data_IF_730222820979
#
_entry.id   IF_730222820979
#
_cell.length_a   1.000
_cell.length_b   1.000
_cell.length_c   1.000
_cell.angle_alpha   90.00
_cell.angle_beta   90.00
_cell.angle_gamma   90.00
#
_symmetry.space_group_name_H-M   'P 1'
#
loop_
_entity.id
_entity.type
_entity.pdbx_description
1 polymer ?
#
# COMPACT_ATOMS: atom_id res chain seq x y z
N UNK A 1 -12.58 5.64 -10.51
CA UNK A 1 -12.78 5.67 -9.00
C UNK A 1 -14.47 6.09 -8.28
N UNK A 2 -14.79 6.84 -8.44
CA UNK A 2 -16.02 7.49 -8.05
C UNK A 2 -17.19 6.52 -8.03
N UNK A 3 -17.61 6.07 -9.32
CA UNK A 3 -18.48 5.02 -9.63
C UNK A 3 -18.25 3.74 -9.26
N UNK A 4 -16.66 3.51 -8.49
CA UNK A 4 -17.20 1.80 -8.12
C UNK A 4 -17.63 2.38 -7.12
N UNK A 5 -16.91 3.18 -5.92
CA UNK A 5 -17.10 3.71 -4.48
C UNK A 5 -18.48 3.83 -4.63
N UNK A 6 -19.65 4.20 -5.56
CA UNK A 6 -20.84 4.23 -5.37
C UNK A 6 -21.88 2.61 -5.11
N UNK A 7 -21.07 1.86 -5.94
CA UNK A 7 -21.64 0.41 -5.92
C UNK A 7 -21.39 -0.34 -4.69
N UNK A 8 -19.89 0.51 -4.15
CA UNK A 8 -19.45 -0.28 -3.15
C UNK A 8 -20.28 0.15 -1.89
N UNK A 9 -20.57 1.49 -1.91
CA UNK A 9 -22.35 2.07 -0.64
C UNK A 9 -22.93 0.94 -0.88
N UNK A 10 -23.79 0.91 -1.92
CA UNK A 10 -25.06 -0.16 -1.94
C UNK A 10 -24.52 -1.37 -1.72
N UNK A 11 -23.27 -2.28 -1.94
CA UNK A 11 -23.01 -3.74 -1.84
C UNK A 11 -23.15 -3.69 0.25
N UNK A 12 -22.66 -2.67 0.68
CA UNK A 12 -22.54 -2.38 2.39
C UNK A 12 -23.93 -2.07 2.66
N UNK A 13 -24.34 -1.05 2.26
CA UNK A 13 -25.37 -0.77 3.42
C UNK A 13 -27.05 -0.72 2.91
N UNK A 14 -27.05 -1.64 2.05
CA UNK A 14 -28.29 -2.08 0.92
C UNK A 14 -28.07 -3.22 1.07
N UNK A 15 -27.27 -4.14 0.45
CA UNK A 15 -27.41 -5.51 0.50
C UNK A 15 -26.50 -6.22 1.91
N UNK A 16 -26.04 -5.44 2.69
CA UNK A 16 -25.29 -5.68 3.61
C UNK A 16 -24.08 -6.78 3.65
N UNK A 17 -23.71 -6.83 2.47
CA UNK A 17 -22.01 -7.44 2.19
C UNK A 17 -20.92 -7.11 2.76
N UNK A 18 -19.98 -8.05 2.97
CA UNK A 18 -19.05 -7.74 3.59
C UNK A 18 -17.88 -8.46 2.88
N UNK A 19 -16.88 -8.14 3.26
CA UNK A 19 -15.04 -8.97 2.87
C UNK A 19 -14.95 -8.19 1.31
N UNK A 20 -14.42 -9.10 0.56
CA UNK A 20 -14.13 -9.38 -0.84
C UNK A 20 -15.54 -9.50 -1.15
N UNK A 21 -16.38 -9.73 -0.94
CA UNK A 21 -17.84 -9.62 -2.00
C UNK A 21 -18.19 -8.56 -2.31
N UNK A 22 -18.22 -6.92 -1.07
CA UNK A 22 -18.52 -6.14 -1.38
C UNK A 22 -17.60 -5.60 -3.21
N UNK A 23 -16.31 -5.69 -3.28
CA UNK A 23 -15.57 -4.91 -4.36
C UNK A 23 -16.04 -6.28 -5.39
N UNK A 24 -16.15 -7.57 -5.03
CA UNK A 24 -16.43 -8.26 -6.51
C UNK A 24 -18.03 -8.03 -6.81
N UNK A 25 -19.18 -7.47 -6.26
CA UNK A 25 -20.29 -7.07 -6.82
C UNK A 25 -20.14 -5.81 -6.86
N UNK A 26 -19.20 -5.08 -6.62
CA UNK A 26 -19.20 -3.15 -6.93
C UNK A 26 -18.60 -3.53 -7.90
N UNK A 27 -17.49 -4.49 -8.77
CA UNK A 27 -17.34 -4.58 -10.29
C UNK A 27 -18.52 -4.90 -11.20
N UNK A 28 -19.21 -5.92 -10.77
CA UNK A 28 -19.95 -6.32 -11.09
C UNK A 28 -21.24 -5.19 -11.56
N UNK A 29 -21.46 -4.49 -10.28
CA UNK A 29 -22.65 -3.36 -10.76
C UNK A 29 -21.89 -2.25 -11.74
N UNK A 30 -20.32 -1.77 -11.86
CA UNK A 30 -19.62 -0.96 -12.53
C UNK A 30 -20.00 -1.58 -13.83
N UNK A 31 -19.78 -2.92 -14.36
CA UNK A 31 -20.48 -2.71 -15.33
C UNK A 31 -21.62 -2.80 -16.10
N UNK A 32 -22.48 -4.09 -14.95
CA UNK A 32 -23.93 -4.65 -15.62
C UNK A 32 -24.71 -2.92 -15.16
N UNK A 33 -24.81 -2.29 -13.63
CA UNK A 33 -25.42 -1.38 -13.15
C UNK A 33 -26.20 -2.05 -12.01
N UNK A 34 -25.88 -3.36 -11.95
CA UNK A 34 -26.53 -3.95 -10.75
C UNK A 34 -25.33 -4.85 -9.77
N UNK A 35 -25.25 -4.75 -8.85
CA UNK A 35 -24.46 -4.68 -7.53
C UNK A 35 -24.97 -5.89 -6.57
N UNK A 36 -26.20 -6.61 -6.76
CA UNK A 36 -26.94 -7.30 -5.93
C UNK A 36 -25.99 -8.81 -6.31
N UNK A 37 -25.93 -9.93 -5.37
CA UNK A 37 -25.38 -11.45 -5.26
C UNK A 37 -26.38 -12.06 -6.57
N UNK A 38 -25.29 -12.13 -7.42
CA UNK A 38 -25.33 -13.41 -8.64
C UNK A 38 -25.73 -14.35 -8.35
N UNK A 39 -26.94 -15.10 -8.98
CA UNK A 39 -27.28 -16.59 -8.51
C UNK A 39 -26.24 -17.93 -9.11
N UNK A 40 -25.55 -16.96 -10.36
CA UNK A 40 -24.86 -18.04 -11.52
C UNK A 40 -22.98 -17.53 -10.53
N UNK A 41 -22.34 -18.30 -10.48
CA UNK A 41 -20.46 -17.61 -10.70
C UNK A 41 -19.94 -17.15 -11.70
N UNK A 42 -20.74 -17.30 -12.99
CA UNK A 42 -20.87 -17.13 -14.44
C UNK A 42 -20.51 -15.39 -14.42
N UNK A 43 -21.22 -15.26 -13.79
CA UNK A 43 -21.73 -13.13 -13.84
C UNK A 43 -20.61 -12.78 -13.46
N UNK A 44 -19.51 -13.72 -12.50
CA UNK A 44 -18.15 -12.92 -12.27
C UNK A 44 -17.09 -13.54 -12.70
N UNK A 45 -17.03 -14.36 -13.28
CA UNK A 45 -16.23 -15.22 -14.29
C UNK A 45 -15.70 -13.86 -15.07
N UNK A 46 -16.66 -13.67 -16.06
CA UNK A 46 -15.56 -12.80 -17.44
C UNK A 46 -14.82 -10.94 -17.01
N UNK A 47 -15.65 -10.53 -15.77
CA UNK A 47 -15.15 -9.52 -15.34
C UNK A 47 -14.80 -9.40 -14.13
N UNK A 48 -15.36 -9.81 -12.98
CA UNK A 48 -14.39 -9.04 -11.43
C UNK A 48 -13.71 -10.08 -10.98
N UNK A 49 -13.55 -11.30 -11.43
CA UNK A 49 -12.77 -12.50 -11.26
C UNK A 49 -11.66 -12.35 -12.18
N UNK A 50 -11.83 -11.90 -13.42
CA UNK A 50 -10.57 -12.08 -14.43
C UNK A 50 -9.86 -10.43 -14.14
N UNK A 51 -10.27 -9.29 -13.94
CA UNK A 51 -9.72 -8.26 -13.10
C UNK A 51 -9.22 -8.46 -11.48
N UNK A 52 -9.59 -9.39 -11.00
CA UNK A 52 -8.73 -10.20 -9.80
C UNK A 52 -7.63 -10.90 -10.22
N UNK A 53 -7.91 -11.37 -11.27
CA UNK A 53 -6.41 -12.13 -11.87
C UNK A 53 -5.58 -11.42 -12.27
N UNK A 54 -5.47 -10.16 -12.96
CA UNK A 54 -4.71 -9.39 -13.57
C UNK A 54 -4.37 -8.36 -12.52
N UNK A 55 -4.91 -8.38 -11.86
CA UNK A 55 -4.35 -7.29 -10.68
C UNK A 55 -3.01 -8.15 -10.03
N UNK A 56 -3.94 -9.38 -9.44
CA UNK A 56 -2.68 -10.15 -9.33
C UNK A 56 -1.22 -10.49 -9.74
N UNK A 57 -1.29 -10.69 -11.13
CA UNK A 57 -0.27 -10.33 -12.18
C UNK A 57 0.92 -9.08 -12.24
N UNK A 58 -0.13 -7.75 -11.66
CA UNK A 58 0.46 -7.15 -11.39
C UNK A 58 1.66 -7.01 -10.21
N UNK A 59 0.35 -7.42 -9.43
CA UNK A 59 1.24 -7.04 -7.85
C UNK A 59 2.03 -8.13 -7.29
N UNK A 60 1.99 -9.32 -7.91
CA UNK A 60 2.69 -10.68 -7.40
C UNK A 60 4.20 -10.56 -8.53
N UNK A 61 4.05 -10.29 -9.76
CA UNK A 61 5.14 -10.58 -10.70
C UNK A 61 6.21 -8.99 -10.68
N UNK A 62 5.45 -8.22 -9.70
CA UNK A 62 6.05 -6.66 -9.65
C UNK A 62 5.60 -6.05 -10.62
N UNK A 63 4.90 -5.80 -11.94
CA UNK A 63 4.59 -4.90 -12.31
C UNK A 63 4.12 -3.62 -12.57
N UNK A 64 4.31 -2.93 -10.62
CA UNK A 64 3.08 -1.95 -10.60
C UNK A 64 3.35 -0.82 -11.10
N UNK A 65 5.02 -0.94 -11.45
CA UNK A 65 5.71 0.34 -11.56
C UNK A 65 6.52 0.60 -13.01
N UNK A 66 6.48 -0.23 -13.81
CA UNK A 66 6.75 -0.96 -14.88
C UNK A 66 5.92 -0.58 -16.51
N UNK A 67 6.59 -0.71 -17.37
CA UNK A 67 5.15 -0.59 -18.78
C UNK A 67 5.33 -1.79 -19.32
N UNK A 68 4.95 -2.95 -18.26
CA UNK A 68 4.45 -4.38 -18.48
C UNK A 68 3.01 -4.24 -18.38
N UNK A 69 2.41 -4.89 -18.98
CA UNK A 69 0.85 -4.69 -19.10
C UNK A 69 0.19 -6.40 -19.54
N UNK A 70 -0.73 -6.89 -19.29
CA UNK A 70 -1.70 -7.90 -19.36
C UNK A 70 -3.09 -7.50 -19.50
N UNK A 71 -3.52 -8.40 -20.32
CA UNK A 71 -5.13 -8.33 -20.87
C UNK A 71 -5.96 -9.41 -20.63
N UNK A 72 -7.63 -9.23 -20.85
CA UNK A 72 -8.24 -10.13 -21.18
C UNK A 72 -7.65 -11.80 -21.20
N UNK A 73 -8.12 -12.85 -20.70
CA UNK A 73 -7.41 -14.01 -21.15
C UNK A 73 -6.17 -14.37 -21.50
N UNK A 74 -5.27 -13.25 -21.23
CA UNK A 74 -3.61 -13.59 -21.84
C UNK A 74 -3.16 -14.51 -20.73
N UNK A 75 -2.02 -15.40 -21.66
CA UNK A 75 -1.55 -16.19 -20.71
C UNK A 75 -0.93 -15.71 -19.53
N UNK A 76 -0.50 -14.65 -19.32
CA UNK A 76 0.51 -14.44 -18.12
C UNK A 76 -0.58 -14.13 -17.05
N UNK A 77 -1.33 -13.53 -16.86
CA UNK A 77 -2.34 -13.94 -16.05
C UNK A 77 -3.03 -15.20 -16.01
N UNK A 78 -3.24 -16.55 -16.54
CA UNK A 78 -3.58 -17.60 -16.44
C UNK A 78 -2.96 -18.32 -14.89
N UNK A 79 -1.87 -17.97 -14.11
CA UNK A 79 -1.81 -18.68 -12.80
C UNK A 79 -2.58 -18.39 -12.37
N UNK A 80 -3.33 -17.23 -12.26
CA UNK A 80 -3.60 -16.39 -10.88
C UNK A 80 -5.49 -16.46 -11.38
N UNK A 81 -5.93 -17.74 -12.33
CA UNK A 81 -7.07 -17.45 -12.81
C UNK A 81 -7.68 -18.85 -11.74
N UNK A 82 -7.44 -19.08 -10.52
CA UNK A 82 -7.82 -19.59 -9.52
C UNK A 82 -9.15 -19.70 -9.19
N UNK A 83 -9.62 -20.73 -8.23
CA UNK A 83 -11.09 -20.47 -7.57
C UNK A 83 -11.08 -19.76 -6.31
N UNK A 84 -9.77 -19.44 -5.82
CA UNK A 84 -9.34 -19.24 -4.43
C UNK A 84 -9.09 -17.82 -4.93
N UNK A 85 -9.02 -17.24 -5.98
CA UNK A 85 -7.96 -16.16 -6.65
C UNK A 85 -8.43 -14.85 -5.67
N UNK A 86 -9.94 -14.69 -4.80
CA UNK A 86 -9.96 -13.71 -3.90
C UNK A 86 -9.48 -13.53 -2.80
N UNK A 87 -9.05 -14.97 -2.29
CA UNK A 87 -8.25 -15.09 -0.62
C UNK A 87 -6.85 -14.29 -0.25
N UNK A 88 -6.19 -13.58 -1.64
CA UNK A 88 -5.48 -12.41 -0.85
C UNK A 88 -5.69 -11.40 -0.17
N UNK A 89 -7.56 -10.82 -0.30
CA UNK A 89 -8.06 -10.02 0.54
C UNK A 89 -8.10 -9.72 1.53
N UNK A 90 -7.72 -11.21 1.99
CA UNK A 90 -8.09 -11.51 3.73
C UNK A 90 -9.07 -10.62 3.99
N UNK A 91 -9.07 -10.96 5.90
CA UNK A 91 -10.00 -9.98 6.48
C UNK A 91 -10.69 -8.74 6.70
N UNK A 92 -9.81 -7.92 5.27
CA UNK A 92 -10.20 -6.85 5.84
C UNK A 92 -11.49 -6.44 5.14
N UNK A 93 -12.16 -5.87 6.34
CA UNK A 93 -13.32 -5.11 6.15
C UNK A 93 -13.94 -3.79 5.19
N UNK A 94 -14.21 -4.10 3.78
CA UNK A 94 -14.32 -2.51 3.21
C UNK A 94 -15.67 -1.68 3.86
N UNK A 95 -15.05 -0.43 4.08
CA UNK A 95 -15.93 0.53 4.91
C UNK A 95 -15.85 1.76 4.18
N UNK A 96 -16.80 2.50 3.98
CA UNK A 96 -17.29 3.80 3.69
C UNK A 96 -17.66 5.17 4.52
N UNK A 97 -17.01 5.00 5.80
CA UNK A 97 -16.86 5.96 6.89
C UNK A 97 -15.86 6.82 6.84
N UNK A 98 -15.75 7.66 7.48
CA UNK A 98 -15.07 8.61 6.93
C UNK A 98 -13.50 8.21 7.59
N UNK A 99 -12.40 8.28 6.76
CA UNK A 99 -10.98 8.86 7.02
C UNK A 99 -10.88 9.29 7.76
N UNK A 100 -10.49 8.83 9.45
CA UNK A 100 -10.06 9.54 10.27
C UNK A 100 -8.19 9.25 9.66
N UNK A 101 -7.88 10.83 9.19
CA UNK A 101 -6.61 11.12 9.16
C UNK A 101 -6.09 11.00 10.78
N UNK A 102 -5.51 9.69 10.87
CA UNK A 102 -3.90 9.95 11.90
C UNK A 102 -3.15 10.57 11.02
N UNK A 103 -2.93 11.76 11.50
CA UNK A 103 -1.47 11.98 11.30
C UNK A 103 -0.31 10.98 11.84
N UNK A 104 0.22 10.43 11.00
CA UNK A 104 1.32 9.62 11.09
C UNK A 104 2.63 10.47 10.81
N UNK A 105 3.66 10.90 11.90
CA UNK A 105 4.46 11.80 11.32
C UNK A 105 5.49 11.38 10.11
N UNK A 106 5.27 12.09 9.11
CA UNK A 106 5.86 12.16 8.07
C UNK A 106 7.36 10.93 7.67
N UNK A 107 7.22 9.70 7.58
CA UNK A 107 8.26 8.89 7.20
C UNK A 107 9.35 8.94 6.84
N UNK A 108 9.04 9.91 6.00
CA UNK A 108 9.89 10.34 5.11
C UNK A 108 10.40 12.04 5.34
N UNK A 109 10.32 12.03 6.67
CA UNK A 109 11.16 13.33 6.98
C UNK A 109 13.14 13.02 7.10
N UNK A 110 14.11 13.75 6.22
CA UNK A 110 15.14 13.67 6.18
C UNK A 110 16.05 14.11 7.00
N UNK A 111 16.57 13.23 8.31
CA UNK A 111 17.55 13.21 9.65
C UNK A 111 16.39 13.15 10.56
N UNK A 112 15.43 12.64 10.40
CA UNK A 112 14.30 12.24 11.52
C UNK A 112 14.67 10.28 11.71
N UNK A 113 15.69 10.18 12.06
CA UNK A 113 16.22 8.57 12.96
C UNK A 113 15.61 8.07 13.55
N UNK A 114 14.85 8.42 14.68
CA UNK A 114 13.85 8.35 15.69
C UNK A 114 12.57 8.85 15.45
N UNK A 115 11.87 8.46 14.04
CA UNK A 115 10.55 8.80 13.72
C UNK A 115 9.58 9.40 14.59
N UNK A 116 10.21 10.55 15.12
CA UNK A 116 9.36 11.56 16.17
C UNK A 116 8.50 12.63 15.81
N UNK A 117 9.33 12.70 13.71
CA UNK A 117 8.23 13.88 13.25
C UNK A 117 9.06 14.89 13.67
N UNK A 118 10.00 15.27 13.81
CA UNK A 118 10.87 16.24 14.38
C UNK A 118 12.34 15.75 13.92
N UNK A 119 13.46 16.76 13.36
CA UNK A 119 15.10 16.80 13.08
C UNK A 119 15.44 17.81 13.99
N UNK A 120 16.38 17.16 14.80
CA UNK A 120 17.04 18.05 16.45
C UNK A 120 17.68 16.96 16.87
N UNK A 121 18.59 17.43 17.70
CA UNK A 121 19.98 17.15 18.63
C UNK A 121 19.50 15.61 18.69
N UNK A 122 18.31 15.13 19.13
CA UNK A 122 17.89 13.99 19.24
C UNK A 122 18.76 12.94 18.17
N UNK A 123 18.20 13.38 16.84
CA UNK A 123 18.55 12.48 16.08
C UNK A 123 20.02 12.01 15.70
N UNK A 124 20.55 13.09 15.73
CA UNK A 124 22.38 13.11 15.84
C UNK A 124 22.49 12.54 17.14
N UNK A 125 22.01 11.94 18.41
CA UNK A 125 22.25 11.16 19.29
C UNK A 125 22.06 10.23 18.74
N UNK A 126 20.96 9.35 18.36
CA UNK A 126 20.67 8.25 18.07
C UNK A 126 21.40 7.82 17.00
N UNK A 127 21.98 8.73 16.28
CA UNK A 127 23.25 7.99 14.86
C UNK A 127 24.15 7.88 15.61
N UNK A 128 24.60 8.62 16.50
CA UNK A 128 26.15 8.30 16.91
C UNK A 128 26.13 7.00 18.04
N UNK A 129 24.80 6.49 19.01
CA UNK A 129 24.86 5.50 19.29
C UNK A 129 24.55 4.18 18.58
N UNK A 130 24.04 4.32 17.22
CA UNK A 130 24.29 3.41 16.47
C UNK A 130 25.46 3.33 15.44
N UNK A 131 25.93 4.13 15.01
CA UNK A 131 28.09 4.25 14.92
C UNK A 131 28.43 3.59 15.72
N UNK A 132 28.71 3.90 17.40
CA UNK A 132 29.11 3.28 18.17
C UNK A 132 28.91 1.70 18.84
N UNK A 133 28.10 1.28 17.83
CA UNK A 133 27.35 0.37 18.62
C UNK A 133 26.79 -0.05 19.97
N UNK A 134 26.24 0.84 19.83
CA UNK A 134 25.69 1.00 21.27
C UNK A 134 23.72 0.83 21.22
N UNK A 135 23.73 1.22 20.11
CA UNK A 135 22.30 0.58 19.32
C UNK A 135 22.20 -0.40 18.29
N UNK A 136 21.73 -1.15 18.28
CA UNK A 136 21.90 -2.14 17.34
C UNK A 136 20.61 -2.15 16.08
N UNK A 137 20.09 -1.23 16.12
CA UNK A 137 19.25 -0.84 14.98
C UNK A 137 18.54 0.90 14.89
N UNK A 138 18.46 1.49 13.91
CA UNK A 138 17.85 2.87 14.04
C UNK A 138 16.11 2.69 13.43
N UNK A 139 15.17 3.06 14.44
CA UNK A 139 13.62 3.27 13.60
C UNK A 139 13.49 3.45 12.39
N UNK A 140 14.14 4.66 11.79
CA UNK A 140 13.82 4.92 10.50
C UNK A 140 15.01 5.02 9.87
N UNK A 141 16.11 4.03 9.27
CA UNK A 141 17.29 4.45 8.93
C UNK A 141 17.59 4.56 7.66
N UNK A 142 16.40 4.85 6.67
CA UNK A 142 16.51 5.47 5.43
C UNK A 142 16.44 7.17 5.48
N UNK A 143 16.01 7.76 6.47
CA UNK A 143 15.63 8.97 6.98
C UNK A 143 17.72 9.53 7.28
N UNK A 144 18.18 8.58 7.97
CA UNK A 144 19.61 8.79 8.72
C UNK A 144 20.73 8.42 7.32
N UNK A 145 20.50 8.09 6.11
CA UNK A 145 21.17 7.90 4.93
C UNK A 145 20.67 9.07 3.88
N UNK A 146 21.27 10.24 4.16
CA UNK A 146 21.56 11.48 4.09
C UNK A 146 22.43 11.58 2.85
N UNK A 147 23.26 10.66 2.59
CA UNK A 147 24.26 10.93 1.21
C UNK A 147 24.19 9.77 -0.07
N UNK A 148 22.41 8.89 0.49
CA UNK A 148 21.85 8.16 -0.50
C UNK A 148 22.82 6.72 -1.21
N UNK A 149 23.86 6.16 -0.47
CA UNK A 149 24.61 5.15 -0.80
C UNK A 149 24.45 3.84 -0.44
N UNK A 150 22.91 3.89 0.41
CA UNK A 150 22.28 3.00 1.02
C UNK A 150 23.35 2.29 2.51
N UNK A 151 24.13 2.84 2.69
CA UNK A 151 25.12 2.72 3.95
C UNK A 151 25.47 4.09 5.10
N UNK A 152 24.79 3.43 6.35
CA UNK A 152 24.86 4.21 7.34
C UNK A 152 26.71 4.52 8.57
N UNK A 153 26.94 5.81 7.54
CA UNK A 153 28.33 5.70 8.20
C UNK A 153 28.56 7.49 8.83
N UNK A 154 29.92 7.90 9.08
CA UNK A 154 30.33 9.25 9.49
C UNK A 154 29.88 10.08 8.33
N UNK A 155 29.63 9.67 6.99
CA UNK A 155 29.52 10.74 5.97
C UNK A 155 27.98 11.18 6.50
N UNK A 156 27.16 10.39 6.80
CA UNK A 156 25.40 10.93 7.37
C UNK A 156 25.65 11.43 8.49
N UNK A 157 26.12 11.27 9.34
CA UNK A 157 26.64 12.14 10.57
C UNK A 157 26.85 13.56 9.81
N UNK A 158 27.95 13.95 8.75
CA UNK A 158 28.44 15.62 8.75
C UNK A 158 27.41 15.84 7.99
N UNK A 159 26.45 15.41 7.39
CA UNK A 159 25.20 16.08 6.82
C UNK A 159 24.08 16.27 7.58
N UNK A 160 23.87 15.90 8.54
CA UNK A 160 22.17 15.42 9.53
C UNK A 160 23.37 16.76 10.49
N UNK A 161 24.46 16.70 10.63
CA UNK A 161 24.75 18.05 11.91
C UNK A 161 24.92 19.19 11.07
N UNK A 162 24.98 19.36 10.07
CA UNK A 162 25.04 20.50 8.87
C UNK A 162 23.36 21.30 8.45
N UNK A 163 22.67 19.84 8.12
CA UNK A 163 21.14 20.29 8.42
C UNK A 163 20.84 20.79 9.53
N UNK A 164 21.50 20.29 11.02
CA UNK A 164 20.64 20.82 12.09
C UNK A 164 21.34 22.61 12.43
N UNK A 165 22.57 22.87 11.93
CA UNK A 165 23.49 23.79 11.87
C UNK A 165 22.48 24.51 11.11
N UNK A 166 21.93 24.74 9.94
CA UNK A 166 21.15 25.52 8.44
C UNK A 166 19.91 25.83 9.46
N UNK A 167 19.40 24.90 10.37
CA UNK A 167 18.06 25.27 10.93
C UNK A 167 18.21 26.16 11.91
N UNK A 168 19.56 27.11 12.29
CA UNK A 168 19.62 27.93 13.80
C UNK A 168 19.65 29.09 13.57
#
# INVERSE_FOLDING_TARGET
IRKILHFAEICINEHNMTGYQVIRNSLKGFNTGWCDMAEDEGAYRTYADEICAMAQFYYNDGHLYDNVFTWTESPAAAPYRTSDRWSWWGDGQPSMAPVEIKETPDKDLPGDVNGDGAVNVADAVELEKFLLGASDELKVWKNGDLCKDEVINTYDMVFLRKLLTDKG
#
